data_IF_051965883501
#
_entry.id   IF_051965883501
#
_cell.length_a   1.000
_cell.length_b   1.000
_cell.length_c   1.000
_cell.angle_alpha   90.00
_cell.angle_beta   90.00
_cell.angle_gamma   90.00
#
_symmetry.space_group_name_H-M   'P 1'
#
loop_
_entity.id
_entity.type
_entity.pdbx_description
1 polymer ?
#
# COMPACT_ATOMS: atom_id res chain seq x y z
N UNK A 1 -5.24 5.08 50.07
CA UNK A 1 -6.92 4.62 49.58
C UNK A 1 -6.49 2.82 50.05
N UNK A 2 -7.72 2.32 50.70
CA UNK A 2 -7.88 0.78 50.76
C UNK A 2 -8.86 0.71 49.44
N UNK A 3 -8.60 -0.35 48.98
CA UNK A 3 -9.39 -0.78 47.44
C UNK A 3 -10.68 -1.44 48.46
N UNK A 4 -12.04 -1.16 47.36
CA UNK A 4 -13.12 -1.13 48.15
C UNK A 4 -14.08 -2.22 47.69
N UNK A 5 -14.57 -3.29 47.62
CA UNK A 5 -15.10 -4.40 47.06
C UNK A 5 -15.13 -4.56 45.27
N UNK A 6 -15.02 -5.90 44.81
CA UNK A 6 -14.82 -5.93 43.83
C UNK A 6 -15.20 -7.06 43.61
N UNK A 7 -16.27 -6.64 42.49
CA UNK A 7 -16.92 -8.01 41.73
C UNK A 7 -16.02 -8.50 40.24
N UNK A 8 -15.37 -9.78 39.98
CA UNK A 8 -14.78 -9.51 38.86
C UNK A 8 -15.73 -10.96 37.81
N UNK A 9 -16.39 -10.68 37.02
CA UNK A 9 -16.83 -12.14 36.28
C UNK A 9 -16.85 -12.13 35.14
N UNK A 10 -16.32 -13.57 34.44
CA UNK A 10 -15.95 -13.68 33.29
C UNK A 10 -16.72 -13.78 32.34
N UNK A 11 -16.58 -13.11 31.21
CA UNK A 11 -17.15 -13.04 29.90
C UNK A 11 -17.13 -14.24 29.10
N UNK A 12 -17.73 -14.80 29.37
CA UNK A 12 -17.73 -16.93 29.14
C UNK A 12 -18.38 -16.98 27.66
N UNK A 13 -18.15 -17.58 26.21
CA UNK A 13 -19.43 -17.81 25.29
C UNK A 13 -18.62 -18.84 25.31
N UNK A 14 -19.12 -20.36 25.60
CA UNK A 14 -18.69 -21.36 25.01
C UNK A 14 -16.89 -21.94 26.08
N UNK A 15 -16.50 -22.18 24.31
CA UNK A 15 -14.94 -22.28 24.88
C UNK A 15 -13.65 -20.76 25.18
N UNK A 16 -14.69 -19.48 24.58
CA UNK A 16 -13.95 -18.21 24.36
C UNK A 16 -14.52 -17.39 25.58
N UNK A 17 -13.43 -16.88 26.25
CA UNK A 17 -13.70 -15.60 27.22
C UNK A 17 -13.00 -14.43 26.20
N UNK A 18 -14.26 -13.84 26.21
CA UNK A 18 -14.43 -12.42 25.50
C UNK A 18 -13.56 -11.23 26.49
N UNK A 19 -13.24 -11.72 27.70
CA UNK A 19 -13.13 -10.41 28.68
C UNK A 19 -13.40 -10.63 29.98
N UNK A 20 -13.53 -9.52 30.85
CA UNK A 20 -13.82 -9.81 31.99
C UNK A 20 -14.57 -8.74 32.52
N UNK A 21 -16.03 -9.01 33.49
CA UNK A 21 -16.88 -7.53 33.70
C UNK A 21 -16.13 -7.10 35.40
N UNK A 22 -15.55 -6.00 35.44
CA UNK A 22 -15.15 -5.78 36.57
C UNK A 22 -16.39 -4.66 37.53
N UNK A 23 -16.82 -5.08 38.21
CA UNK A 23 -17.55 -3.56 39.36
C UNK A 23 -17.00 -3.61 40.71
N UNK A 24 -16.55 -2.12 40.32
CA UNK A 24 -16.29 -1.84 41.46
C UNK A 24 -16.77 -0.60 42.41
N UNK A 25 -16.76 -1.30 44.11
CA UNK A 25 -17.09 -0.35 44.97
C UNK A 25 -16.34 1.02 45.77
N UNK A 26 -16.35 1.75 46.44
CA UNK A 26 -15.99 2.49 47.17
C UNK A 26 -15.64 1.73 48.61
N UNK A 27 -14.65 2.28 49.07
CA UNK A 27 -14.23 1.76 50.01
C UNK A 27 -15.34 1.41 51.64
N UNK A 28 -15.68 2.05 51.45
CA UNK A 28 -16.87 2.24 52.62
C UNK A 28 -17.98 1.40 52.78
N UNK A 29 -18.39 1.00 51.16
CA UNK A 29 -19.76 0.41 50.80
C UNK A 29 -19.26 -1.42 51.20
N UNK A 30 -20.69 -1.42 51.64
CA UNK A 30 -20.65 -3.42 51.90
C UNK A 30 -20.50 -4.07 50.27
N UNK A 31 -19.75 -5.39 50.89
CA UNK A 31 -19.99 -6.28 49.95
C UNK A 31 -20.92 -6.73 48.74
N UNK A 32 -20.43 -7.04 47.96
CA UNK A 32 -21.94 -7.30 46.44
C UNK A 32 -22.44 -8.91 47.55
N UNK A 33 -23.91 -8.84 47.57
CA UNK A 33 -24.53 -10.18 47.90
C UNK A 33 -24.50 -11.25 47.35
N UNK A 34 -25.31 -12.20 47.26
CA UNK A 34 -24.98 -13.30 46.57
C UNK A 34 -26.15 -13.51 45.51
N UNK A 35 -27.23 -12.78 45.15
CA UNK A 35 -28.29 -12.15 44.85
C UNK A 35 -27.52 -11.39 43.80
N UNK A 36 -26.98 -9.74 44.27
CA UNK A 36 -26.58 -9.58 42.97
C UNK A 36 -25.22 -10.76 42.64
N UNK A 37 -24.60 -11.40 43.03
CA UNK A 37 -23.96 -12.54 42.14
C UNK A 37 -24.13 -12.90 40.94
N UNK A 38 -25.76 -14.19 41.82
CA UNK A 38 -26.38 -14.63 40.44
C UNK A 38 -26.88 -13.55 39.75
N UNK A 39 -27.06 -12.26 39.98
CA UNK A 39 -27.58 -11.49 38.10
C UNK A 39 -27.27 -11.05 37.88
N UNK A 40 -25.77 -10.91 37.80
CA UNK A 40 -24.40 -9.89 37.34
C UNK A 40 -23.88 -11.17 36.87
N UNK A 41 -24.06 -12.29 37.09
CA UNK A 41 -23.12 -13.94 36.27
C UNK A 41 -24.14 -13.66 35.42
N UNK A 42 -25.66 -13.84 35.23
CA UNK A 42 -26.49 -13.75 34.24
C UNK A 42 -26.48 -12.54 32.96
N UNK A 43 -25.97 -11.50 34.05
CA UNK A 43 -25.70 -10.13 33.16
C UNK A 43 -24.41 -10.79 31.83
N UNK A 44 -23.39 -11.53 32.57
CA UNK A 44 -22.12 -11.49 32.08
C UNK A 44 -22.52 -12.79 31.25
N UNK A 45 -22.88 -13.40 30.93
CA UNK A 45 -23.47 -14.68 30.41
C UNK A 45 -24.22 -14.27 28.84
N UNK A 46 -25.37 -13.52 29.09
CA UNK A 46 -25.32 -12.70 28.05
C UNK A 46 -25.00 -11.77 27.24
N UNK A 47 -24.06 -10.91 28.22
CA UNK A 47 -23.05 -10.26 27.45
C UNK A 47 -22.27 -10.64 26.74
N UNK A 48 -21.92 -12.48 26.70
CA UNK A 48 -21.08 -12.65 26.27
C UNK A 48 -21.68 -13.33 24.97
N UNK A 49 -22.86 -13.91 25.09
CA UNK A 49 -23.61 -14.26 24.07
C UNK A 49 -23.81 -13.33 22.98
N UNK A 50 -24.19 -12.14 23.60
CA UNK A 50 -24.47 -10.97 22.73
C UNK A 50 -23.20 -10.74 21.56
N UNK A 51 -21.96 -10.29 22.39
CA UNK A 51 -20.80 -10.18 21.96
C UNK A 51 -20.38 -11.88 21.08
N UNK A 52 -20.37 -12.71 21.15
CA UNK A 52 -20.00 -13.73 20.03
C UNK A 52 -20.90 -13.42 19.20
N UNK A 53 -22.28 -13.10 19.04
CA UNK A 53 -22.80 -13.13 17.87
C UNK A 53 -22.84 -11.71 17.38
N UNK A 54 -22.56 -11.06 17.84
CA UNK A 54 -21.65 -9.62 16.88
C UNK A 54 -20.73 -9.65 16.23
N UNK A 55 -19.35 -10.46 16.94
CA UNK A 55 -17.95 -10.90 16.04
C UNK A 55 -18.20 -12.01 15.63
N UNK A 56 -18.96 -12.93 15.48
CA UNK A 56 -19.70 -14.00 14.39
C UNK A 56 -20.06 -12.94 12.83
N UNK A 57 -21.21 -12.17 13.45
CA UNK A 57 -21.77 -11.28 12.11
C UNK A 57 -20.92 -10.61 11.72
N UNK A 58 -20.33 -10.10 12.36
CA UNK A 58 -18.87 -8.70 11.94
C UNK A 58 -17.59 -10.14 11.24
N UNK A 59 -17.53 -11.09 11.22
CA UNK A 59 -16.91 -12.18 10.42
C UNK A 59 -17.46 -12.95 9.12
N UNK A 60 -18.51 -12.91 9.21
CA UNK A 60 -19.62 -12.82 8.26
C UNK A 60 -19.54 -12.45 7.06
N UNK A 61 -19.49 -10.50 7.39
CA UNK A 61 -19.94 -9.66 6.47
C UNK A 61 -18.31 -9.58 5.89
N UNK A 62 -17.41 -9.48 6.46
CA UNK A 62 -16.09 -9.38 5.79
C UNK A 62 -15.68 -10.55 4.96
N UNK A 63 -16.19 -11.92 5.42
CA UNK A 63 -16.29 -12.98 4.14
C UNK A 63 -16.79 -12.59 3.08
N UNK A 64 -18.19 -11.62 2.89
CA UNK A 64 -19.10 -11.60 2.09
C UNK A 64 -18.17 -10.55 1.23
N UNK A 65 -17.83 -9.43 1.80
CA UNK A 65 -16.92 -8.70 0.92
C UNK A 65 -15.50 -8.91 0.54
N UNK A 66 -14.76 -10.06 0.97
CA UNK A 66 -13.72 -10.33 0.12
C UNK A 66 -14.24 -11.24 -1.12
N UNK A 67 -15.33 -12.11 -0.59
CA UNK A 67 -15.77 -13.05 -1.82
C UNK A 67 -16.70 -12.57 -2.73
N UNK A 68 -16.73 -10.99 -2.52
CA UNK A 68 -17.51 -10.32 -3.67
C UNK A 68 -16.59 -9.30 -4.49
N UNK A 69 -15.33 -9.38 -3.84
CA UNK A 69 -13.86 -8.56 -4.26
C UNK A 69 -13.59 -9.49 -4.94
N UNK A 70 -13.30 -10.89 -4.65
CA UNK A 70 -12.78 -11.85 -5.63
C UNK A 70 -13.73 -12.20 -7.03
N UNK A 71 -14.99 -11.89 -6.67
CA UNK A 71 -15.71 -12.23 -7.77
C UNK A 71 -15.73 -11.30 -8.77
N UNK A 72 -15.85 -9.87 -8.17
CA UNK A 72 -15.23 -8.68 -8.88
C UNK A 72 -14.13 -8.85 -10.28
N UNK A 73 -12.70 -9.25 -9.24
CA UNK A 73 -12.37 -8.91 -9.81
C UNK A 73 -11.78 -10.15 -10.85
N UNK A 74 -12.17 -11.27 -10.82
CA UNK A 74 -12.27 -12.28 -11.23
C UNK A 74 -13.38 -11.86 -12.84
N UNK A 75 -13.97 -11.12 -12.42
CA UNK A 75 -15.33 -10.68 -13.41
C UNK A 75 -14.43 -9.56 -14.49
N UNK A 76 -13.55 -9.28 -14.04
CA UNK A 76 -12.45 -7.85 -14.83
C UNK A 76 -11.47 -8.55 -15.71
N UNK A 77 -10.89 -9.13 -14.82
CA UNK A 77 -9.73 -9.97 -15.62
C UNK A 77 -10.67 -11.04 -16.92
N UNK A 78 -11.62 -11.97 -16.46
CA UNK A 78 -12.12 -12.53 -17.75
C UNK A 78 -12.62 -11.86 -18.92
N UNK A 79 -13.46 -10.52 -18.76
CA UNK A 79 -14.20 -10.21 -19.61
C UNK A 79 -13.47 -9.28 -20.11
N UNK A 80 -12.86 -7.99 -19.66
CA UNK A 80 -12.19 -6.61 -20.05
C UNK A 80 -10.65 -7.08 -20.31
N UNK A 81 -9.92 -7.39 -19.55
CA UNK A 81 -7.89 -8.05 -19.84
C UNK A 81 -8.21 -8.50 -21.00
N UNK A 82 -8.59 -9.84 -21.07
CA UNK A 82 -8.74 -11.10 -22.50
C UNK A 82 -9.30 -10.50 -23.49
N UNK A 83 -10.29 -9.43 -22.94
CA UNK A 83 -10.62 -8.64 -24.85
C UNK A 83 -9.90 -7.61 -24.64
N UNK A 84 -9.63 -7.01 -24.04
CA UNK A 84 -8.56 -6.14 -24.43
C UNK A 84 -7.00 -6.35 -25.05
N UNK A 85 -6.73 -7.45 -24.59
CA UNK A 85 -5.87 -8.31 -25.29
C UNK A 85 -5.68 -8.80 -26.66
N UNK A 86 -7.10 -9.45 -26.74
CA UNK A 86 -7.51 -9.98 -27.97
C UNK A 86 -7.52 -8.85 -29.02
N UNK A 87 -8.33 -7.70 -28.47
CA UNK A 87 -8.25 -6.30 -29.74
C UNK A 87 -7.08 -5.87 -29.89
N UNK A 88 -5.63 -6.04 -28.65
CA UNK A 88 -4.03 -5.64 -29.01
C UNK A 88 -3.32 -6.34 -29.92
N UNK A 89 -4.18 -7.65 -29.88
CA UNK A 89 -3.13 -8.65 -30.68
C UNK A 89 -3.66 -8.77 -32.42
N UNK A 90 -5.29 -8.18 -32.24
CA UNK A 90 -5.60 -7.73 -33.51
C UNK A 90 -5.03 -6.77 -34.62
N UNK A 91 -5.05 -5.47 -33.74
CA UNK A 91 -3.96 -4.26 -34.10
C UNK A 91 -2.51 -4.36 -34.71
N UNK A 92 -2.27 -5.79 -33.58
CA UNK A 92 -0.23 -6.11 -34.22
C UNK A 92 -0.71 -6.73 -35.65
N UNK A 93 -1.86 -7.51 -35.66
CA UNK A 93 -1.90 -7.99 -36.90
C UNK A 93 -1.78 -7.11 -37.87
N UNK A 94 -2.70 -6.19 -37.95
CA UNK A 94 -3.06 -5.54 -38.89
C UNK A 94 -1.55 -4.17 -39.30
N UNK A 95 -1.11 -3.79 -38.16
CA UNK A 95 -0.37 -2.90 -38.30
C UNK A 95 0.78 -3.16 -39.41
N UNK A 96 1.70 -4.05 -40.09
CA UNK A 96 2.44 -4.06 -41.05
C UNK A 96 1.60 -4.53 -41.83
N UNK A 97 0.25 -4.40 -42.36
CA UNK A 97 -0.64 -4.53 -43.67
C UNK A 97 -1.07 -3.24 -43.75
N UNK A 98 -0.95 -2.04 -43.20
CA UNK A 98 -0.92 -0.50 -43.52
C UNK A 98 -0.07 0.43 -44.02
N UNK A 99 -0.31 0.44 -45.48
CA UNK A 99 0.34 0.94 -46.21
C UNK A 99 0.84 2.77 -46.52
N UNK A 100 0.10 3.42 -44.88
CA UNK A 100 -0.08 4.46 -44.97
C UNK A 100 1.33 4.80 -43.53
N UNK A 101 2.46 5.18 -43.47
CA UNK A 101 3.49 5.21 -42.48
C UNK A 101 2.56 6.25 -41.33
N UNK A 102 1.71 7.29 -41.17
CA UNK A 102 1.26 7.57 -40.37
C UNK A 102 -0.33 6.69 -39.76
N UNK A 103 -0.54 6.36 -40.59
CA UNK A 103 -1.60 5.38 -39.99
C UNK A 103 -1.22 3.82 -39.15
N UNK A 104 -0.04 3.39 -39.95
CA UNK A 104 0.51 2.68 -38.83
C UNK A 104 1.56 2.93 -37.70
N UNK A 105 2.11 4.24 -37.09
CA UNK A 105 2.60 5.11 -36.46
C UNK A 105 1.09 4.96 -34.92
N UNK A 106 -0.10 5.40 -35.91
CA UNK A 106 -1.09 5.43 -35.17
C UNK A 106 -1.85 4.04 -34.22
N UNK A 107 -1.84 2.96 -35.46
CA UNK A 107 -2.15 1.61 -34.67
C UNK A 107 -1.12 1.07 -33.89
N UNK A 108 0.21 1.31 -33.71
CA UNK A 108 1.27 1.28 -32.83
C UNK A 108 0.85 2.13 -31.34
N UNK A 109 0.76 3.28 -31.64
CA UNK A 109 0.09 4.44 -30.34
C UNK A 109 -0.89 3.72 -30.00
N UNK A 110 -2.31 3.32 -30.35
CA UNK A 110 -2.91 2.54 -30.04
C UNK A 110 -2.70 1.21 -28.89
N UNK A 111 -1.62 0.69 -29.32
CA UNK A 111 -1.12 -0.76 -28.93
C UNK A 111 -0.64 -0.56 -27.76
N UNK A 112 -0.02 0.79 -27.18
CA UNK A 112 1.18 0.60 -26.55
C UNK A 112 -0.22 1.63 -25.49
N UNK A 113 -1.21 2.26 -25.96
CA UNK A 113 -2.21 2.96 -25.00
C UNK A 113 -2.61 1.59 -24.10
N UNK A 114 -3.34 0.78 -25.10
CA UNK A 114 -3.78 -0.26 -24.60
C UNK A 114 -3.31 -1.52 -23.43
N UNK A 115 -1.65 -1.17 -23.57
CA UNK A 115 -0.73 -2.22 -22.61
C UNK A 115 -1.54 -1.39 -21.23
N UNK A 116 -0.89 0.02 -21.65
CA UNK A 116 -1.25 0.77 -20.17
C UNK A 116 -2.60 0.90 -19.46
N UNK A 117 -3.26 0.74 -20.55
CA UNK A 117 -4.76 0.49 -19.88
C UNK A 117 -5.19 -0.85 -19.20
N UNK A 118 -3.98 -1.53 -20.07
CA UNK A 118 -4.09 -3.20 -18.86
C UNK A 118 -3.40 -3.11 -17.57
N UNK A 119 -2.42 -2.62 -17.56
CA UNK A 119 -1.39 -2.51 -16.71
C UNK A 119 -2.49 -1.77 -15.10
N UNK A 120 -3.09 -0.43 -15.46
CA UNK A 120 -4.07 0.31 -14.94
C UNK A 120 -4.93 -0.73 -14.24
N UNK A 121 -5.54 -1.27 -14.90
CA UNK A 121 -6.93 -2.04 -14.38
C UNK A 121 -6.32 -3.44 -13.33
N UNK A 122 -5.14 -4.07 -14.10
CA UNK A 122 -4.47 -5.35 -13.18
C UNK A 122 -4.07 -4.08 -11.45
N UNK A 123 -3.75 -3.47 -11.71
CA UNK A 123 -2.91 -2.60 -10.16
C UNK A 123 -4.66 -2.29 -9.51
N UNK A 124 -5.62 -1.60 -9.87
CA UNK A 124 -6.99 -1.91 -9.52
C UNK A 124 -7.59 -3.13 -9.06
N UNK A 125 -7.53 -4.35 -9.72
CA UNK A 125 -7.52 -5.48 -9.40
C UNK A 125 -7.38 -5.98 -8.13
N UNK A 126 -5.72 -6.22 -8.31
CA UNK A 126 -4.96 -6.09 -7.01
C UNK A 126 -4.81 -5.22 -5.66
N UNK A 127 -5.51 -3.98 -5.79
CA UNK A 127 -6.04 -3.23 -5.04
C UNK A 127 -7.12 -3.19 -4.18
N UNK A 128 -8.21 -4.05 -5.38
CA UNK A 128 -9.39 -4.46 -4.88
C UNK A 128 -9.73 -5.78 -3.81
N UNK A 129 -7.92 -6.77 -4.39
CA UNK A 129 -7.99 -7.75 -3.41
C UNK A 129 -7.77 -7.61 -1.82
N UNK A 130 -6.71 -6.89 -1.62
CA UNK A 130 -6.00 -5.96 -0.54
C UNK A 130 -6.47 -5.60 0.09
N UNK A 131 -7.77 -4.77 -0.02
CA UNK A 131 -8.86 -4.20 1.17
C UNK A 131 -8.29 -2.92 1.56
N UNK A 132 -9.09 -2.30 2.21
CA UNK A 132 -8.62 -0.96 2.84
C UNK A 132 -7.23 -0.59 3.79
N UNK A 133 -6.92 -1.67 4.62
CA UNK A 133 -6.08 -1.73 5.38
C UNK A 133 -4.73 -2.28 5.19
N UNK A 134 -4.51 -3.31 3.78
CA UNK A 134 -3.25 -3.45 3.42
C UNK A 134 -2.78 -2.74 2.40
N UNK A 135 -3.87 -2.69 1.17
CA UNK A 135 -3.43 -2.34 -0.05
C UNK A 135 -3.02 -0.89 0.03
N UNK A 136 -3.04 -0.11 0.75
CA UNK A 136 -3.14 1.52 0.93
C UNK A 136 -2.02 1.71 1.25
N UNK A 137 -1.47 0.95 2.22
CA UNK A 137 -0.39 1.27 3.22
C UNK A 137 0.81 1.97 2.28
N UNK A 138 1.78 1.42 1.48
CA UNK A 138 2.78 2.45 0.95
C UNK A 138 2.48 3.35 -0.23
N UNK A 139 1.34 2.82 -1.14
CA UNK A 139 1.00 3.98 -2.19
C UNK A 139 0.38 4.80 -1.55
N UNK A 140 -0.33 5.41 -0.40
CA UNK A 140 -0.89 6.32 0.33
C UNK A 140 0.18 7.08 0.81
N UNK A 141 1.48 6.09 1.76
CA UNK A 141 2.55 6.99 1.89
C UNK A 141 3.25 7.23 1.19
N UNK A 142 3.72 6.87 0.21
CA UNK A 142 4.14 7.60 -0.81
C UNK A 142 3.65 8.74 -1.57
N UNK A 143 2.49 8.57 -2.01
CA UNK A 143 2.00 9.78 -2.96
C UNK A 143 1.69 11.20 -1.62
N UNK A 144 1.24 10.64 -0.20
CA UNK A 144 1.66 11.85 0.72
C UNK A 144 2.88 12.74 0.75
N UNK A 145 4.11 11.90 0.41
CA UNK A 145 5.36 12.59 -0.13
C UNK A 145 5.32 13.03 -1.05
N UNK A 146 4.80 12.88 -2.12
CA UNK A 146 5.02 13.52 -3.37
C UNK A 146 4.33 14.83 -3.71
N UNK A 147 2.87 14.38 -2.71
CA UNK A 147 1.89 16.19 -2.63
C UNK A 147 2.45 16.69 -1.69
N UNK A 148 3.70 16.68 -0.58
CA UNK A 148 4.31 17.32 0.03
C UNK A 148 5.44 18.24 -0.26
N UNK A 149 5.83 17.41 -1.10
CA UNK A 149 7.46 18.07 -1.78
C UNK A 149 7.50 18.38 -3.11
N UNK A 150 5.81 18.10 -3.74
CA UNK A 150 5.87 18.58 -4.99
C UNK A 150 5.23 20.91 -5.22
N UNK A 151 6.17 21.37 -6.46
CA UNK A 151 6.24 22.25 -6.58
C UNK A 151 5.91 22.37 -7.88
N UNK A 152 5.12 23.44 -7.85
CA UNK A 152 4.08 23.82 -9.36
C UNK A 152 4.90 23.91 -10.57
N UNK A 153 6.62 24.22 -10.55
CA UNK A 153 7.13 24.00 -11.68
C UNK A 153 7.70 22.95 -11.90
N UNK A 154 7.41 21.81 -11.56
CA UNK A 154 8.65 20.27 -11.79
C UNK A 154 7.07 19.15 -12.35
N UNK A 155 6.88 18.99 -13.14
CA UNK A 155 6.18 17.88 -13.49
C UNK A 155 6.52 16.56 -13.40
N UNK A 156 5.61 16.44 -12.52
CA UNK A 156 5.84 14.77 -11.29
C UNK A 156 5.12 14.05 -12.05
N UNK A 157 5.65 12.85 -12.78
CA UNK A 157 4.87 11.33 -13.12
C UNK A 157 5.11 10.36 -12.30
N UNK A 158 4.32 10.05 -11.73
CA UNK A 158 4.34 8.46 -10.50
C UNK A 158 3.41 6.98 -11.36
N UNK A 159 4.34 6.64 -11.44
CA UNK A 159 3.94 4.77 -11.69
C UNK A 159 4.30 4.18 -11.00
N UNK A 160 3.39 3.25 -10.34
CA UNK A 160 3.17 2.49 -9.78
C UNK A 160 2.83 0.70 -10.53
N UNK A 161 3.94 -0.40 -9.83
CA UNK A 161 3.48 -1.53 -10.89
C UNK A 161 3.85 -2.76 -9.87
N UNK A 162 2.87 -3.60 -9.61
CA UNK A 162 3.13 -5.01 -8.64
C UNK A 162 2.38 -4.79 -7.49
N UNK A 163 2.26 -5.92 -6.70
CA UNK A 163 1.42 -6.02 -5.36
C UNK A 163 1.85 -5.14 -4.28
N UNK A 164 1.97 -3.84 -3.93
CA UNK A 164 2.22 -2.86 -3.49
C UNK A 164 1.94 -3.34 -1.86
N UNK A 165 1.07 -3.84 -1.90
CA UNK A 165 0.12 -4.49 -0.08
C UNK A 165 0.85 -5.87 0.29
N UNK A 166 1.96 -6.05 -0.11
CA UNK A 166 2.84 -7.33 0.05
C UNK A 166 3.92 -6.67 1.21
N UNK A 167 4.62 -5.54 0.59
CA UNK A 167 5.18 -4.82 1.07
C UNK A 167 5.41 -4.24 3.03
N UNK A 168 5.62 -5.05 3.39
CA UNK A 168 5.76 -5.05 5.11
C UNK A 168 5.64 -3.55 5.35
N UNK A 169 5.83 -3.20 6.44
CA UNK A 169 5.90 -1.98 7.36
C UNK A 169 7.37 -1.24 7.41
N UNK A 170 8.33 -2.49 7.51
CA UNK A 170 9.56 -1.70 7.80
C UNK A 170 10.24 -1.62 6.61
N UNK A 171 9.87 -2.26 5.50
CA UNK A 171 10.52 -1.89 3.85
C UNK A 171 9.70 -0.61 3.69
N UNK A 172 8.40 -0.42 3.69
CA UNK A 172 7.51 0.44 3.41
C UNK A 172 7.90 1.78 4.03
N UNK A 173 8.79 2.00 5.50
CA UNK A 173 9.43 2.51 5.98
C UNK A 173 10.61 3.63 5.35
N UNK A 174 11.27 2.27 4.71
CA UNK A 174 12.56 2.63 3.91
C UNK A 174 12.03 3.37 2.88
N UNK A 175 11.00 2.85 1.92
CA UNK A 175 10.73 3.46 0.80
C UNK A 175 10.23 4.53 0.60
N UNK A 176 9.64 4.65 1.60
CA UNK A 176 9.29 5.79 1.96
C UNK A 176 9.98 7.14 2.25
N UNK A 177 11.32 6.73 2.83
CA UNK A 177 12.08 7.83 3.74
C UNK A 177 13.46 7.88 2.11
N UNK A 178 13.75 6.73 1.61
CA UNK A 178 14.34 6.75 0.42
C UNK A 178 13.63 7.79 -1.01
N UNK A 179 12.20 7.91 -1.15
CA UNK A 179 11.77 8.91 -1.80
C UNK A 179 11.71 10.44 -1.64
N UNK A 180 11.23 10.18 -0.47
CA UNK A 180 11.27 11.50 0.18
C UNK A 180 12.72 12.36 -0.01
N UNK A 181 13.67 11.44 0.20
CA UNK A 181 14.98 12.52 -0.48
C UNK A 181 15.15 12.57 -1.47
N UNK A 182 14.69 11.41 -2.35
CA UNK A 182 15.24 11.43 -3.98
C UNK A 182 14.30 12.68 -4.22
N UNK A 183 12.90 12.82 -3.96
CA UNK A 183 11.73 14.47 -4.27
C UNK A 183 13.07 15.62 -3.91
N UNK A 184 13.06 15.45 -2.34
CA UNK A 184 13.76 16.38 -2.09
C UNK A 184 15.10 17.30 -2.93
N UNK A 185 15.76 16.14 -2.79
CA UNK A 185 17.48 16.04 -3.72
C UNK A 185 16.75 16.70 -5.14
N UNK A 186 16.12 16.10 -5.74
CA UNK A 186 15.51 16.77 -7.13
C UNK A 186 14.83 17.84 -7.20
N UNK A 187 14.37 18.78 -6.55
CA UNK A 187 13.74 19.88 -6.06
C UNK A 187 14.46 20.84 -5.67
N UNK A 188 15.59 20.99 -4.64
CA UNK A 188 16.66 21.54 -4.15
C UNK A 188 17.73 21.27 -4.92
N UNK A 189 18.38 20.47 -5.57
CA UNK A 189 19.40 20.37 -6.44
C UNK A 189 19.49 20.04 -8.12
N UNK A 190 18.54 19.50 -8.42
CA UNK A 190 18.60 19.21 -10.23
C UNK A 190 18.15 20.25 -10.63
N UNK A 191 17.60 21.60 -10.46
CA UNK A 191 17.11 22.68 -11.73
C UNK A 191 16.17 21.53 -12.58
N UNK A 192 15.37 20.26 -11.94
CA UNK A 192 14.75 20.14 -13.19
C UNK A 192 13.40 20.34 -13.56
N UNK A 193 13.13 19.91 -14.76
CA UNK A 193 11.56 20.43 -15.20
C UNK A 193 10.62 19.73 -15.05
N UNK A 194 11.50 18.16 -15.03
CA UNK A 194 10.42 16.69 -14.93
C UNK A 194 11.06 15.86 -13.82
N UNK A 195 10.29 14.94 -13.54
CA UNK A 195 10.54 14.18 -12.72
C UNK A 195 9.47 12.95 -12.61
N UNK A 196 10.26 11.61 -13.11
CA UNK A 196 9.67 10.75 -13.39
C UNK A 196 10.07 9.63 -12.23
N UNK A 197 8.86 9.08 -11.18
CA UNK A 197 8.63 8.23 -9.87
C UNK A 197 8.11 6.89 -10.46
N UNK A 198 8.97 5.67 -10.31
CA UNK A 198 8.83 4.82 -10.92
C UNK A 198 8.78 3.57 -9.78
N UNK A 199 8.02 3.02 -9.11
CA UNK A 199 7.75 1.93 -7.85
C UNK A 199 7.18 0.90 -8.21
N UNK A 200 8.10 -0.21 -8.56
CA UNK A 200 7.93 -1.67 -8.65
C UNK A 200 7.57 -2.74 -7.59
N UNK A 201 7.06 -3.61 -7.64
CA UNK A 201 6.92 -4.53 -6.75
C UNK A 201 7.00 -6.54 -7.25
N UNK A 202 7.96 -6.47 -7.23
CA UNK A 202 7.86 -8.19 -7.99
C UNK A 202 8.58 -8.99 -7.03
N UNK A 203 9.82 -9.78 -6.97
CA UNK A 203 10.52 -10.42 -6.16
C UNK A 203 11.32 -9.87 -5.26
N UNK A 204 11.63 -8.32 -5.66
CA UNK A 204 11.95 -7.22 -4.96
C UNK A 204 10.67 -5.61 -4.75
N UNK A 205 11.29 -5.26 -3.62
CA UNK A 205 10.15 -3.57 -3.76
C UNK A 205 11.64 -2.45 -4.25
N UNK A 206 11.03 -1.69 -5.82
CA UNK A 206 11.90 -1.07 -6.47
C UNK A 206 11.34 0.15 -6.29
N UNK A 207 12.50 1.49 -5.87
CA UNK A 207 11.94 3.05 -6.11
C UNK A 207 13.37 3.44 -7.53
N UNK A 208 12.51 3.88 -8.27
CA UNK A 208 13.17 4.29 -9.07
C UNK A 208 13.23 6.14 -9.23
N UNK A 209 13.63 7.12 -9.84
CA UNK A 209 13.49 8.36 -9.27
C UNK A 209 14.57 9.21 -10.53
N UNK A 210 13.81 9.62 -11.79
CA UNK A 210 14.44 10.22 -12.19
C UNK A 210 14.51 11.26 -12.65
N UNK A 211 15.30 12.74 -12.81
CA UNK A 211 15.25 13.89 -13.02
C UNK A 211 15.80 14.18 -14.26
N UNK A 212 15.66 15.04 -14.79
CA UNK A 212 16.22 16.07 -15.95
C UNK A 212 16.83 17.25 -16.43
N UNK A 213 17.55 16.93 -14.95
CA UNK A 213 18.27 18.26 -14.42
C UNK A 213 19.68 18.14 -14.50
N UNK A 214 20.43 19.43 -13.94
CA UNK A 214 21.99 19.47 -14.20
C UNK A 214 22.81 17.99 -13.67
N UNK A 215 22.17 16.76 -13.35
CA UNK A 215 22.95 15.83 -12.33
C UNK A 215 23.71 16.00 -11.16
N UNK A 216 24.07 15.14 -10.79
CA UNK A 216 25.04 14.85 -9.08
C UNK A 216 26.69 15.83 -10.13
N UNK A 217 26.74 16.82 -9.29
CA UNK A 217 28.05 17.70 -8.96
C UNK A 217 29.19 16.79 -8.19
N UNK A 218 30.33 16.57 -8.12
CA UNK A 218 31.09 16.16 -6.82
C UNK A 218 31.38 16.07 -6.12
N UNK A 219 30.56 17.16 -5.25
CA UNK A 219 31.10 18.15 -4.32
C UNK A 219 29.34 18.05 -3.23
N UNK A 220 28.37 16.76 -3.69
CA UNK A 220 27.18 16.83 -3.14
C UNK A 220 27.27 16.20 -1.70
N UNK A 221 26.62 17.10 -0.56
CA UNK A 221 26.74 16.51 1.18
C UNK A 221 26.76 15.17 1.13
N UNK A 222 27.70 14.79 1.12
CA UNK A 222 27.48 12.73 1.42
C UNK A 222 26.56 12.52 1.99
N UNK A 223 26.03 12.94 3.19
CA UNK A 223 24.88 12.80 3.77
C UNK A 223 23.72 11.84 3.64
N UNK A 224 23.35 12.61 2.37
CA UNK A 224 21.82 12.17 1.76
C UNK A 224 21.82 11.07 1.31
N UNK A 225 22.80 10.30 0.45
CA UNK A 225 23.37 9.57 -0.08
C UNK A 225 23.42 8.43 0.52
N UNK A 226 24.78 8.88 1.55
CA UNK A 226 24.73 7.98 2.37
C UNK A 226 24.02 7.40 3.20
N UNK A 227 22.96 8.09 3.79
CA UNK A 227 21.71 7.64 4.13
C UNK A 227 20.65 6.49 3.73
N UNK A 228 21.14 7.08 1.81
CA UNK A 228 19.81 5.81 1.44
C UNK A 228 20.98 4.70 0.83
N UNK A 229 22.11 4.52 1.24
CA UNK A 229 22.94 3.46 0.56
C UNK A 229 22.88 2.54 2.16
N UNK A 230 22.57 3.46 3.40
CA UNK A 230 22.91 2.70 4.64
C UNK A 230 21.23 1.95 4.56
N UNK A 231 20.11 2.64 4.17
CA UNK A 231 19.05 1.91 4.15
C UNK A 231 18.96 0.61 3.20
N UNK A 232 19.61 0.86 2.21
CA UNK A 232 19.39 -0.16 1.51
C UNK A 232 20.52 -1.50 2.26
N UNK A 233 21.70 -1.23 2.90
CA UNK A 233 22.20 -2.04 3.21
C UNK A 233 21.48 -2.78 4.59
N UNK A 234 20.80 -1.84 4.96
CA UNK A 234 19.70 -2.12 6.65
C UNK A 234 18.89 -3.10 5.94
N UNK A 235 17.64 -3.30 4.65
CA UNK A 235 17.15 -3.81 3.94
C UNK A 235 17.65 -5.71 3.43
N UNK A 236 18.86 -5.03 3.24
CA UNK A 236 19.30 -6.55 2.54
C UNK A 236 19.64 -6.07 1.23
N UNK A 237 19.10 -5.16 0.36
CA UNK A 237 19.06 -4.51 -0.84
C UNK A 237 20.24 -3.40 -1.33
N UNK A 238 19.76 -2.70 -2.81
CA UNK A 238 20.94 -1.66 -3.26
C UNK A 238 20.89 -0.54 -3.64
N UNK A 239 21.35 0.57 -3.65
CA UNK A 239 21.39 1.50 -4.08
C UNK A 239 22.44 2.02 -4.96
N UNK A 240 21.80 2.22 -5.90
CA UNK A 240 22.63 3.02 -7.25
C UNK A 240 22.15 4.69 -7.72
N UNK A 241 22.82 5.12 -7.71
CA UNK A 241 23.23 6.47 -8.16
C UNK A 241 23.71 7.18 -9.66
N UNK A 242 23.36 7.73 -10.79
CA UNK A 242 23.94 7.98 -11.62
C UNK A 242 23.37 9.40 -12.24
N UNK A 243 24.56 10.08 -13.12
CA UNK A 243 24.27 10.91 -14.08
C UNK A 243 23.56 10.15 -15.58
N UNK A 244 22.63 10.41 -15.86
CA UNK A 244 22.04 9.90 -17.35
C UNK A 244 22.95 10.76 -18.34
N UNK A 245 23.05 10.14 -19.54
CA UNK A 245 23.72 10.22 -20.61
C UNK A 245 23.01 11.70 -21.38
N UNK A 246 21.84 11.58 -21.11
CA UNK A 246 20.90 12.85 -21.83
C UNK A 246 20.75 14.13 -20.90
N UNK A 247 21.20 13.79 -19.86
CA UNK A 247 21.03 15.32 -18.87
C UNK A 247 20.44 14.32 -17.49
N UNK A 248 20.75 14.99 -16.74
CA UNK A 248 19.58 14.34 -15.00
C UNK A 248 20.15 13.01 -14.35
N UNK A 249 19.45 12.87 -13.59
CA UNK A 249 19.77 11.77 -12.45
C UNK A 249 19.20 10.65 -12.32
N UNK A 250 19.71 9.53 -12.58
CA UNK A 250 18.87 8.32 -12.10
C UNK A 250 19.39 7.75 -10.93
N UNK A 251 18.21 7.76 -9.85
CA UNK A 251 18.37 7.11 -8.46
C UNK A 251 17.35 5.69 -8.32
N UNK A 252 18.26 4.81 -7.97
CA UNK A 252 17.79 3.19 -7.90
C UNK A 252 17.66 2.90 -6.47
N UNK A 253 16.61 2.67 -5.84
CA UNK A 253 16.86 1.87 -4.46
C UNK A 253 15.85 0.46 -4.63
N UNK A 254 16.58 -0.46 -4.06
CA UNK A 254 16.17 -1.76 -3.78
C UNK A 254 15.70 -2.64 -2.61
N UNK A 255 15.28 -3.53 -2.52
CA UNK A 255 15.29 -4.54 -1.66
C UNK A 255 14.77 -5.72 -1.26
N UNK A 256 14.89 -6.80 -1.33
CA UNK A 256 14.21 -8.26 -1.31
C UNK A 256 13.03 -8.02 -0.21
N UNK A 257 11.69 -8.57 -0.88
CA UNK A 257 11.01 -9.21 -0.56
C UNK A 257 10.89 -10.56 0.92
N UNK A 258 10.90 -10.21 2.38
CA UNK A 258 11.27 -11.49 2.94
C UNK A 258 9.93 -12.00 2.95
#
# INVERSE_FOLDING_TARGET
MEPGPALVLPLRAADTVAGVLVALRSADEQPFSDKQLDMMAAFADQAALAWRLATAQRQMREVEILTDRDRIARDLHDHVIQRLFAVGLTLQGAAPRARVPAVRESIYSSIDDLQEIIQEIRSAIFDLHAGPSRATGLRHRLDKVIDQLAIPALHTTVQYTGPLSVVDTVLANHAEAVLREAVSNAVRHANATSLAINVSVEDDVRVEVVDDGVGISGDITESGLRNLRQRADDAGGEFTVENMPTGGTLLRWSAPLR
#
